data_IF_640806885012
#
_entry.id   IF_640806885012
#
_cell.length_a   1.000
_cell.length_b   1.000
_cell.length_c   1.000
_cell.angle_alpha   90.00
_cell.angle_beta   90.00
_cell.angle_gamma   90.00
#
_symmetry.space_group_name_H-M   'P 1'
#
loop_
_entity.id
_entity.type
_entity.pdbx_description
1 polymer ?
#
# COMPACT_ATOMS: atom_id res chain seq x y z
N UNK A 1 -6.30 -17.73 14.92
CA UNK A 1 -6.57 -16.48 16.04
C UNK A 1 -8.36 -16.66 15.45
N UNK A 2 -9.78 -16.58 16.26
CA UNK A 2 -10.67 -16.21 15.73
C UNK A 2 -10.90 -14.94 16.25
N UNK A 3 -11.54 -13.45 15.84
CA UNK A 3 -11.31 -12.12 16.47
C UNK A 3 -12.62 -11.90 16.58
N UNK A 4 -13.13 -11.55 18.02
CA UNK A 4 -14.06 -11.35 18.18
C UNK A 4 -14.24 -10.22 18.11
N UNK A 5 -15.19 -9.36 17.22
CA UNK A 5 -15.45 -7.41 16.25
C UNK A 5 -16.61 -7.52 17.45
N UNK A 6 -17.47 -8.05 17.86
CA UNK A 6 -18.73 -7.16 19.21
C UNK A 6 -18.09 -8.28 20.21
N UNK A 7 -17.84 -7.70 21.27
CA UNK A 7 -17.19 -8.01 22.34
C UNK A 7 -18.59 -8.66 23.44
N UNK A 8 -19.70 -7.54 23.20
CA UNK A 8 -21.00 -7.94 23.76
C UNK A 8 -21.57 -9.11 23.47
N UNK A 9 -21.88 -9.45 21.83
CA UNK A 9 -22.61 -9.93 21.37
C UNK A 9 -21.48 -10.92 20.34
N UNK A 10 -20.85 -11.58 20.30
CA UNK A 10 -19.51 -12.44 19.51
C UNK A 10 -20.45 -13.41 18.64
N UNK A 11 -21.47 -14.23 18.66
CA UNK A 11 -22.45 -15.11 18.13
C UNK A 11 -23.07 -14.06 16.64
N UNK A 12 -23.21 -12.73 17.03
CA UNK A 12 -24.16 -11.63 16.52
C UNK A 12 -23.95 -12.26 14.82
N UNK A 13 -25.13 -12.88 14.46
CA UNK A 13 -24.77 -13.06 13.27
C UNK A 13 -24.77 -11.59 11.59
N UNK A 14 -24.04 -11.66 10.86
CA UNK A 14 -24.00 -10.41 9.75
C UNK A 14 -25.50 -10.47 8.96
N UNK A 15 -26.47 -9.54 9.22
CA UNK A 15 -27.05 -8.96 8.48
C UNK A 15 -27.06 -8.26 7.61
N UNK A 16 -28.16 -7.87 6.65
CA UNK A 16 -28.01 -6.63 5.51
C UNK A 16 -28.44 -5.04 6.38
N UNK A 17 -29.08 -5.34 7.77
CA UNK A 17 -29.26 -4.26 8.23
C UNK A 17 -27.99 -4.31 9.48
N UNK A 18 -27.13 -4.85 10.00
CA UNK A 18 -26.07 -4.60 10.76
C UNK A 18 -24.17 -5.14 9.98
N UNK A 19 -24.67 -5.13 8.67
CA UNK A 19 -23.59 -5.05 7.80
C UNK A 19 -22.49 -3.85 7.85
N UNK A 20 -22.88 -3.19 8.04
CA UNK A 20 -21.92 -1.69 8.26
C UNK A 20 -21.23 -1.72 9.55
N UNK A 21 -21.98 -2.02 10.61
CA UNK A 21 -21.47 -2.19 12.02
C UNK A 21 -20.34 -3.54 12.02
N UNK A 22 -20.83 -4.48 11.27
CA UNK A 22 -19.42 -5.32 11.08
C UNK A 22 -18.22 -4.76 10.29
N UNK A 23 -18.41 -4.18 9.04
CA UNK A 23 -17.64 -3.59 8.38
C UNK A 23 -17.01 -2.91 9.01
N UNK A 24 -17.14 -1.44 9.39
CA UNK A 24 -16.69 -0.54 10.89
C UNK A 24 -16.03 -1.19 11.51
N UNK A 25 -16.42 -2.31 12.08
CA UNK A 25 -15.74 -3.29 13.62
C UNK A 25 -14.76 -3.69 12.86
N UNK A 26 -14.33 -4.12 11.89
CA UNK A 26 -13.59 -5.12 11.40
C UNK A 26 -12.36 -4.12 10.74
N UNK A 27 -12.53 -2.52 9.92
CA UNK A 27 -11.40 -1.78 9.58
C UNK A 27 -10.87 -1.16 10.85
N UNK A 28 -12.01 -1.07 12.11
CA UNK A 28 -11.12 -1.04 12.89
C UNK A 28 -10.04 -1.87 13.55
N UNK A 29 -10.78 -3.03 13.89
CA UNK A 29 -9.79 -4.15 14.04
C UNK A 29 -8.70 -4.31 13.26
N UNK A 30 -8.78 -4.38 12.34
CA UNK A 30 -8.01 -4.59 11.19
C UNK A 30 -6.58 -3.20 11.16
N UNK A 31 -6.85 -2.32 11.25
CA UNK A 31 -5.91 -0.79 11.33
C UNK A 31 -5.52 -0.13 12.08
N UNK A 32 -6.34 -0.46 13.56
CA UNK A 32 -6.34 0.00 15.04
C UNK A 32 -5.88 -0.64 16.19
N UNK A 33 -7.02 -1.51 16.43
CA UNK A 33 -6.67 -2.07 17.81
C UNK A 33 -5.60 -3.36 17.56
N UNK A 34 -5.54 -3.85 16.31
CA UNK A 34 -4.79 -5.17 15.91
C UNK A 34 -3.59 -4.82 16.28
N UNK A 35 -3.35 -3.17 16.07
CA UNK A 35 -1.76 -3.16 16.21
C UNK A 35 -1.57 -2.00 17.22
N UNK A 36 -2.36 -1.78 17.73
CA UNK A 36 -2.76 -0.55 18.82
C UNK A 36 -1.65 -0.43 20.06
N UNK A 37 -0.76 -1.64 20.37
CA UNK A 37 0.55 -1.68 21.04
C UNK A 37 1.45 -0.94 20.41
N UNK A 38 1.84 -1.68 19.28
CA UNK A 38 3.23 -1.23 18.69
C UNK A 38 3.14 -0.26 18.17
N UNK A 39 2.03 0.41 17.50
CA UNK A 39 2.09 1.98 17.28
C UNK A 39 1.96 2.75 18.42
N UNK A 40 1.72 2.50 19.69
CA UNK A 40 1.65 3.16 20.89
C UNK A 40 3.03 3.29 20.62
N UNK A 41 3.54 2.54 20.66
CA UNK A 41 5.26 2.70 21.27
C UNK A 41 6.07 3.25 20.11
N UNK A 42 5.90 3.10 18.76
CA UNK A 42 6.06 3.58 17.19
C UNK A 42 5.60 5.44 17.47
N UNK A 43 4.59 5.61 18.07
CA UNK A 43 4.26 6.90 18.34
C UNK A 43 4.84 7.64 18.90
N UNK A 44 5.46 7.12 20.64
CA UNK A 44 6.04 7.87 21.48
C UNK A 44 7.64 7.76 21.14
N UNK A 45 7.95 6.98 20.51
CA UNK A 45 9.44 6.86 19.62
C UNK A 45 9.45 8.25 18.27
N UNK A 46 8.48 8.51 17.77
CA UNK A 46 8.31 9.24 16.48
C UNK A 46 8.44 10.69 16.71
N UNK A 47 7.24 10.97 18.06
CA UNK A 47 7.35 12.34 18.27
C UNK A 47 8.43 12.70 19.64
N UNK A 48 9.12 11.61 19.94
CA UNK A 48 10.53 12.09 21.02
C UNK A 48 11.52 12.97 19.75
N UNK A 49 11.88 12.32 18.65
CA UNK A 49 12.27 12.94 17.23
C UNK A 49 11.42 13.99 16.91
N UNK A 50 10.51 13.92 16.44
CA UNK A 50 9.37 14.65 15.60
C UNK A 50 8.52 15.76 16.57
N UNK A 51 8.79 17.35 16.06
CA UNK A 51 7.73 18.21 16.42
C UNK A 51 6.29 17.52 16.41
N UNK A 52 5.12 17.46 17.02
CA UNK A 52 3.78 17.22 17.17
C UNK A 52 2.86 17.72 17.00
N UNK A 53 3.08 19.22 17.00
CA UNK A 53 2.69 20.26 15.96
C UNK A 53 3.05 20.33 15.08
N UNK A 54 4.21 20.46 14.40
CA UNK A 54 4.75 20.33 12.85
C UNK A 54 4.14 18.92 12.16
N UNK A 55 3.82 17.97 12.82
CA UNK A 55 3.14 17.16 12.17
C UNK A 55 1.97 16.78 11.97
N UNK A 56 1.17 17.53 12.78
CA UNK A 56 -0.05 17.48 12.92
C UNK A 56 -0.99 18.45 11.51
N UNK A 57 0.42 19.53 11.20
CA UNK A 57 -0.38 19.97 9.56
C UNK A 57 0.32 19.58 8.41
N UNK A 58 0.51 18.58 8.23
CA UNK A 58 0.42 17.32 6.83
C UNK A 58 -1.06 16.77 6.81
N UNK A 59 -1.38 16.44 5.51
CA UNK A 59 -2.40 15.56 5.74
C UNK A 59 -1.57 14.04 5.59
N UNK A 60 -2.05 13.30 5.54
CA UNK A 60 -1.68 11.72 5.63
C UNK A 60 -0.85 11.25 4.81
N UNK A 61 -1.12 11.79 3.31
CA UNK A 61 -0.12 11.42 1.78
C UNK A 61 0.99 12.41 2.20
N UNK A 62 0.59 13.19 2.57
CA UNK A 62 2.15 14.16 2.50
C UNK A 62 2.87 13.99 3.35
N UNK A 63 2.59 13.47 4.62
CA UNK A 63 3.35 12.98 5.90
C UNK A 63 4.16 11.82 5.43
N UNK A 64 3.13 11.04 3.98
CA UNK A 64 4.07 9.79 3.97
C UNK A 64 5.20 9.87 3.36
N UNK A 65 4.79 10.72 1.85
CA UNK A 65 5.56 11.95 1.28
C UNK A 65 7.14 12.20 1.84
N UNK A 66 6.74 13.01 2.93
CA UNK A 66 7.94 13.38 3.51
C UNK A 66 8.62 12.40 4.30
N UNK A 67 8.22 11.30 4.90
CA UNK A 67 9.08 10.36 5.79
C UNK A 67 9.31 9.25 4.80
N UNK A 68 9.35 8.70 3.87
CA UNK A 68 8.92 7.89 3.10
C UNK A 68 9.85 8.41 1.96
N UNK A 69 10.12 9.41 1.33
CA UNK A 69 9.99 10.06 -0.12
C UNK A 69 8.99 9.66 -0.96
N UNK A 70 9.24 10.37 -2.25
CA UNK A 70 8.15 9.77 -3.30
C UNK A 70 8.75 8.37 -3.85
N UNK A 71 7.76 7.72 -4.23
CA UNK A 71 8.80 6.44 -5.05
C UNK A 71 9.00 6.77 -6.17
N UNK A 72 10.37 6.56 -6.18
CA UNK A 72 11.46 6.93 -7.40
C UNK A 72 11.64 5.63 -8.11
N UNK A 73 10.61 5.45 -9.06
CA UNK A 73 10.46 3.86 -10.17
C UNK A 73 11.75 4.55 -10.96
N UNK A 74 12.76 3.54 -10.47
CA UNK A 74 13.50 3.57 -11.82
C UNK A 74 13.46 2.01 -12.92
N UNK A 75 12.57 2.91 -13.69
CA UNK A 75 12.45 1.77 -14.64
C UNK A 75 13.68 1.43 -15.99
N UNK A 76 14.66 2.38 -16.01
CA UNK A 76 15.45 1.47 -16.62
C UNK A 76 16.21 0.40 -15.51
N UNK A 77 16.03 0.38 -14.19
CA UNK A 77 16.56 -0.84 -13.70
C UNK A 77 15.07 -2.01 -13.64
N UNK A 78 14.03 -1.51 -14.08
CA UNK A 78 12.79 -2.39 -14.11
C UNK A 78 13.48 -3.34 -15.11
N UNK A 79 13.51 -2.47 -16.80
CA UNK A 79 13.82 -2.85 -17.81
C UNK A 79 15.04 -3.69 -17.69
N UNK A 80 16.64 -3.81 -17.30
CA UNK A 80 17.86 -4.32 -16.75
C UNK A 80 17.36 -5.68 -15.92
N UNK A 81 16.49 -5.43 -14.71
CA UNK A 81 16.09 -6.61 -14.13
C UNK A 81 14.98 -7.99 -14.63
N UNK A 82 14.59 -7.24 -15.51
CA UNK A 82 13.39 -8.18 -16.64
C UNK A 82 13.88 -9.48 -17.09
N UNK A 83 13.61 -11.21 -16.48
CA UNK A 83 13.72 -12.17 -16.84
C UNK A 83 12.81 -12.30 -18.16
N UNK A 84 13.11 -13.02 -19.15
CA UNK A 84 12.26 -13.73 -19.78
C UNK A 84 12.22 -15.14 -19.91
N UNK A 85 10.75 -15.79 -20.49
CA UNK A 85 10.73 -17.11 -19.93
C UNK A 85 10.41 -17.86 -21.84
N UNK A 86 11.05 -18.80 -22.29
CA UNK A 86 10.31 -19.59 -23.20
C UNK A 86 10.86 -19.19 -24.34
N UNK A 87 10.21 -18.66 -25.33
CA UNK A 87 10.88 -18.46 -26.73
C UNK A 87 10.95 -16.98 -26.59
N UNK A 88 11.18 -16.22 -25.80
CA UNK A 88 11.13 -14.25 -25.28
C UNK A 88 12.63 -14.29 -25.00
N UNK A 89 13.23 -13.09 -25.37
CA UNK A 89 14.68 -13.03 -25.05
C UNK A 89 14.65 -11.65 -25.34
N UNK A 90 15.79 -10.78 -24.44
CA UNK A 90 16.23 -9.07 -24.75
C UNK A 90 15.81 -8.60 -26.49
N UNK A 91 16.15 -9.09 -27.33
CA UNK A 91 16.39 -8.95 -28.94
C UNK A 91 15.04 -9.38 -29.51
N UNK A 92 13.77 -10.04 -28.88
CA UNK A 92 12.84 -10.71 -29.23
C UNK A 92 12.01 -9.37 -29.84
N UNK A 93 11.45 -9.36 -31.27
CA UNK A 93 11.14 -8.20 -31.77
C UNK A 93 9.40 -7.54 -30.79
N UNK A 94 8.51 -8.98 -30.05
CA UNK A 94 7.65 -8.41 -28.88
C UNK A 94 8.01 -7.40 -27.78
N UNK A 95 9.73 -7.94 -27.49
CA UNK A 95 10.06 -7.23 -25.98
C UNK A 95 10.57 -6.23 -26.15
N UNK A 96 10.98 -5.84 -27.49
CA UNK A 96 11.58 -4.40 -28.11
C UNK A 96 10.37 -3.33 -28.32
N UNK A 97 9.03 -3.76 -28.85
CA UNK A 97 7.75 -3.06 -28.62
C UNK A 97 7.25 -2.86 -27.57
N UNK A 98 7.04 -3.56 -26.76
CA UNK A 98 6.68 -4.16 -25.56
C UNK A 98 7.05 -2.36 -24.57
N UNK A 99 8.69 -2.33 -24.27
CA UNK A 99 9.76 -1.75 -24.46
C UNK A 99 9.20 -0.11 -25.15
N UNK A 100 9.56 -0.08 -26.07
CA UNK A 100 8.95 0.97 -26.60
C UNK A 100 7.44 1.81 -26.24
N UNK A 101 6.64 0.63 -26.25
CA UNK A 101 5.19 1.15 -26.20
C UNK A 101 5.46 1.71 -24.21
N UNK A 102 5.77 1.23 -23.34
CA UNK A 102 6.01 1.08 -21.79
C UNK A 102 6.46 2.65 -21.72
N UNK A 103 8.05 2.61 -22.94
CA UNK A 103 8.48 4.42 -22.70
C UNK A 103 7.68 5.35 -23.04
N UNK A 104 6.73 5.07 -23.99
CA UNK A 104 5.66 6.33 -24.49
C UNK A 104 4.61 6.63 -23.29
N UNK A 105 5.12 5.37 -22.62
CA UNK A 105 3.53 5.74 -21.06
C UNK A 105 3.78 7.37 -20.14
N UNK A 106 3.27 7.59 -19.69
CA UNK A 106 3.10 8.63 -18.75
C UNK A 106 3.53 7.87 -17.40
N UNK A 107 4.15 8.77 -16.40
CA UNK A 107 4.52 7.73 -15.00
C UNK A 107 3.10 7.40 -14.62
N UNK A 108 1.85 8.01 -14.51
CA UNK A 108 1.08 7.60 -13.59
C UNK A 108 0.46 5.80 -14.85
N UNK A 109 0.97 5.80 -16.07
CA UNK A 109 0.33 4.74 -16.52
C UNK A 109 1.23 3.30 -16.11
N UNK A 110 2.80 4.08 -16.12
CA UNK A 110 3.74 2.99 -15.84
C UNK A 110 3.83 2.65 -14.41
N UNK A 111 3.22 3.30 -13.53
CA UNK A 111 2.88 2.52 -12.08
C UNK A 111 2.04 1.86 -12.31
N UNK A 112 0.52 2.11 -13.02
CA UNK A 112 -0.94 1.02 -12.85
C UNK A 112 -0.39 -0.27 -13.70
N UNK A 113 0.49 -0.01 -14.24
CA UNK A 113 1.16 -1.16 -15.25
C UNK A 113 2.17 -2.01 -14.16
N UNK A 114 2.97 -1.29 -13.01
CA UNK A 114 3.57 -1.97 -12.21
C UNK A 114 2.34 -2.95 -11.45
N UNK A 115 1.59 -1.78 -10.90
CA UNK A 115 0.79 -2.64 -9.88
C UNK A 115 -0.69 -3.49 -10.73
N UNK A 116 -0.49 -3.62 -11.59
CA UNK A 116 -1.41 -4.91 -12.44
C UNK A 116 -0.14 -6.42 -12.52
N UNK A 117 1.27 -6.13 -12.43
CA UNK A 117 2.07 -7.00 -12.15
C UNK A 117 2.31 -7.27 -10.89
N UNK A 118 1.83 -6.94 -9.88
CA UNK A 118 2.50 -7.41 -8.62
C UNK A 118 0.87 -7.63 -7.80
#
# INVERSE_FOLDING_TARGET
>A
MEVVLDPENPEKQVTNQNKKEFVDAYVNHAFNTSVGNVFKEFTRGFFHVCDRDLVGLFRPRELQEVLVGKDFHDWERLKRNTVYEGEYHADHHNIQMFWEVFDELNEEKRKDFLWFLT
#
